data_IF_503892011573
#
_entry.id   IF_503892011573
#
_cell.length_a   1.000
_cell.length_b   1.000
_cell.length_c   1.000
_cell.angle_alpha   90.00
_cell.angle_beta   90.00
_cell.angle_gamma   90.00
#
_symmetry.space_group_name_H-M   'P 1'
#
loop_
_entity.id
_entity.type
_entity.pdbx_description
1 polymer ?
#
# COMPACT_ATOMS: atom_id res chain seq x y z
N UNK A 1 7.43 10.06 -25.29
CA UNK A 1 7.32 8.33 -25.43
C UNK A 1 7.51 8.55 -27.06
N UNK A 2 8.74 7.26 -26.65
CA UNK A 2 9.21 6.73 -28.28
C UNK A 2 8.40 6.34 -29.06
N UNK A 3 8.99 6.29 -30.39
CA UNK A 3 8.23 6.09 -31.46
C UNK A 3 7.87 4.55 -31.76
N UNK A 4 8.37 3.93 -30.63
CA UNK A 4 8.33 2.11 -31.03
C UNK A 4 7.22 1.40 -29.82
N UNK A 5 6.67 1.98 -28.65
CA UNK A 5 5.87 1.79 -27.41
C UNK A 5 4.14 2.01 -27.94
N UNK A 6 3.37 0.90 -27.92
CA UNK A 6 2.07 0.98 -28.08
C UNK A 6 1.47 0.57 -26.27
N UNK A 7 1.18 1.63 -25.66
CA UNK A 7 0.32 1.44 -24.33
C UNK A 7 -0.96 1.13 -24.66
N UNK A 8 -1.43 0.14 -23.82
CA UNK A 8 -2.71 0.78 -23.50
C UNK A 8 -3.24 -0.06 -22.34
N UNK A 9 -4.54 0.90 -21.60
CA UNK A 9 -4.61 1.33 -20.32
C UNK A 9 -6.17 0.38 -20.07
N UNK A 10 -6.24 -0.23 -19.01
CA UNK A 10 -7.93 -0.38 -18.42
C UNK A 10 -7.77 -0.18 -17.00
N UNK A 11 -8.40 1.17 -16.33
CA UNK A 11 -8.47 0.87 -15.04
C UNK A 11 -9.88 0.39 -14.38
N UNK A 12 -9.90 -0.32 -13.25
CA UNK A 12 -10.74 -0.78 -12.57
C UNK A 12 -10.86 -0.05 -11.50
N UNK A 13 -10.36 0.70 -10.64
CA UNK A 13 -10.52 1.36 -9.45
C UNK A 13 -10.60 0.63 -8.48
N UNK A 14 -10.03 -0.41 -7.92
CA UNK A 14 -10.22 -1.83 -7.05
C UNK A 14 -11.45 -2.64 -6.98
N UNK A 15 -12.15 -2.48 -8.69
CA UNK A 15 -13.18 -3.33 -8.28
C UNK A 15 -12.71 -4.73 -8.74
N UNK A 16 -13.49 -5.67 -8.37
CA UNK A 16 -13.05 -7.36 -9.11
C UNK A 16 -13.91 -7.65 -10.47
N UNK A 17 -15.07 -7.17 -10.73
CA UNK A 17 -15.59 -7.33 -11.89
C UNK A 17 -15.05 -6.54 -13.36
N UNK A 18 -14.78 -5.34 -13.10
CA UNK A 18 -14.45 -4.27 -13.96
C UNK A 18 -12.98 -4.74 -14.05
N UNK A 19 -12.04 -5.66 -13.02
CA UNK A 19 -10.50 -5.67 -13.00
C UNK A 19 -10.76 -7.19 -14.26
N UNK A 20 -11.48 -8.07 -13.77
CA UNK A 20 -11.72 -9.20 -14.99
C UNK A 20 -11.98 -9.08 -15.87
N UNK A 21 -13.15 -7.79 -16.15
CA UNK A 21 -13.19 -7.36 -17.72
C UNK A 21 -11.67 -6.60 -18.59
N UNK A 22 -11.15 -5.72 -17.36
CA UNK A 22 -9.87 -5.28 -18.41
C UNK A 22 -8.91 -6.65 -18.65
N UNK A 23 -8.65 -7.44 -17.83
CA UNK A 23 -8.08 -9.00 -18.32
C UNK A 23 -8.11 -9.37 -19.34
N UNK A 24 -9.60 -9.57 -19.71
CA UNK A 24 -10.12 -10.06 -20.64
C UNK A 24 -10.17 -9.31 -22.08
N UNK A 25 -10.06 -7.84 -22.10
CA UNK A 25 -10.05 -6.78 -23.22
C UNK A 25 -8.42 -6.67 -23.18
N UNK A 26 -7.58 -6.41 -22.07
CA UNK A 26 -6.02 -6.74 -22.60
C UNK A 26 -5.41 -8.03 -23.03
N UNK A 27 -5.95 -8.64 -22.25
CA UNK A 27 -5.01 -10.26 -23.22
C UNK A 27 -5.81 -10.41 -24.41
N UNK A 28 -7.26 -10.13 -25.23
CA UNK A 28 -7.40 -10.06 -26.48
C UNK A 28 -7.00 -9.22 -27.47
N UNK A 29 -5.57 -8.31 -26.88
CA UNK A 29 -4.93 -7.59 -27.82
C UNK A 29 -3.90 -8.16 -28.12
N UNK A 30 -3.64 -9.20 -27.33
CA UNK A 30 -2.11 -10.24 -27.66
C UNK A 30 -1.07 -9.17 -26.98
N UNK A 31 -0.80 -8.30 -26.60
CA UNK A 31 0.28 -7.55 -26.16
C UNK A 31 1.59 -8.52 -25.98
N UNK A 32 2.46 -7.83 -26.02
CA UNK A 32 3.85 -8.97 -25.86
C UNK A 32 4.04 -8.67 -24.26
N UNK A 33 3.78 -8.10 -23.59
CA UNK A 33 3.91 -7.77 -21.78
C UNK A 33 2.53 -7.54 -21.51
N UNK A 34 2.36 -7.65 -20.11
CA UNK A 34 0.96 -7.15 -19.65
C UNK A 34 2.21 -6.39 -18.11
N UNK A 35 0.78 -5.49 -17.85
CA UNK A 35 1.59 -4.90 -16.60
C UNK A 35 0.62 -4.41 -15.42
N UNK A 36 0.70 -5.48 -14.00
CA UNK A 36 -0.51 -5.30 -13.42
C UNK A 36 -0.22 -4.83 -11.99
N UNK A 37 -1.44 -3.94 -11.86
CA UNK A 37 -1.01 -3.38 -10.39
C UNK A 37 -1.80 -3.84 -9.10
N UNK A 38 -1.71 -4.14 -7.93
CA UNK A 38 -2.38 -5.01 -7.17
C UNK A 38 -2.37 -6.18 -7.21
N UNK A 39 -2.70 -6.82 -6.01
CA UNK A 39 -3.24 -8.29 -6.26
C UNK A 39 -4.46 -8.17 -6.57
N UNK A 40 -5.58 -7.30 -6.97
CA UNK A 40 -6.89 -7.32 -8.03
C UNK A 40 -6.43 -7.47 -9.40
N UNK A 41 -5.96 -6.96 -9.82
CA UNK A 41 -5.25 -6.81 -11.30
C UNK A 41 -4.73 -8.35 -11.87
N UNK A 42 -3.68 -8.50 -10.95
CA UNK A 42 -2.74 -9.79 -10.97
C UNK A 42 -3.64 -10.95 -10.87
N UNK A 43 -4.38 -11.16 -9.97
CA UNK A 43 -5.52 -12.10 -9.76
C UNK A 43 -6.42 -12.25 -10.75
N UNK A 44 -6.86 -11.06 -11.64
CA UNK A 44 -8.04 -11.49 -12.82
C UNK A 44 -6.66 -11.56 -13.71
N UNK A 45 -5.97 -11.48 -14.38
CA UNK A 45 -5.00 -12.14 -15.60
C UNK A 45 -4.84 -13.50 -15.17
N UNK A 46 -4.52 -14.09 -13.85
CA UNK A 46 -4.24 -15.24 -13.64
C UNK A 46 -5.74 -15.88 -13.91
N UNK A 47 -6.59 -15.43 -13.21
CA UNK A 47 -7.84 -16.47 -13.89
C UNK A 47 -8.07 -16.37 -15.47
N UNK A 48 -7.49 -15.96 -15.90
CA UNK A 48 -7.50 -15.75 -17.45
C UNK A 48 -6.84 -17.04 -17.93
N UNK A 49 -6.00 -17.51 -17.19
CA UNK A 49 -4.87 -18.26 -17.94
C UNK A 49 -4.39 -18.26 -18.93
N UNK A 50 -3.58 -16.57 -18.72
CA UNK A 50 -2.94 -15.86 -19.79
C UNK A 50 -1.09 -16.40 -20.14
N UNK A 51 -0.69 -17.02 -20.66
CA UNK A 51 1.38 -17.17 -21.32
C UNK A 51 1.70 -15.80 -21.33
N UNK A 52 1.15 -14.92 -21.54
CA UNK A 52 1.83 -13.32 -22.08
C UNK A 52 2.62 -13.28 -20.91
N UNK A 53 3.79 -12.63 -20.95
CA UNK A 53 4.65 -12.33 -19.89
C UNK A 53 3.69 -11.24 -19.12
N UNK A 54 4.02 -11.15 -17.72
CA UNK A 54 3.54 -10.06 -16.75
C UNK A 54 4.34 -10.23 -15.86
N UNK A 55 4.58 -8.55 -15.80
CA UNK A 55 5.22 -7.67 -14.64
C UNK A 55 4.09 -7.30 -13.70
N UNK A 56 4.72 -7.67 -12.38
CA UNK A 56 3.44 -6.47 -11.81
C UNK A 56 4.53 -5.63 -10.80
N UNK A 57 3.88 -5.15 -10.46
CA UNK A 57 4.08 -3.54 -9.05
C UNK A 57 3.08 -3.89 -8.17
N UNK A 58 3.40 -3.41 -6.34
CA UNK A 58 2.53 -3.36 -5.47
C UNK A 58 1.69 -4.93 -5.51
N UNK A 59 2.32 -5.92 -5.63
CA UNK A 59 1.32 -7.37 -5.38
C UNK A 59 2.31 -7.60 -3.86
N UNK A 60 0.91 -7.88 -2.90
CA UNK A 60 1.20 -8.73 -1.82
C UNK A 60 1.54 -10.22 -2.21
N UNK A 61 2.58 -10.53 -1.32
CA UNK A 61 2.75 -12.55 -1.20
C UNK A 61 2.55 -13.34 -2.77
N UNK A 62 3.59 -12.49 -3.45
CA UNK A 62 3.49 -13.43 -5.14
C UNK A 62 3.37 -14.87 -4.85
N UNK A 63 4.50 -15.45 -3.61
CA UNK A 63 4.65 -16.75 -2.90
C UNK A 63 3.21 -17.40 -3.11
N UNK A 64 2.91 -16.39 -2.01
CA UNK A 64 1.47 -17.41 -1.12
C UNK A 64 0.33 -17.52 -2.39
N UNK A 65 -0.26 -16.66 -2.65
CA UNK A 65 -1.32 -16.24 -4.36
C UNK A 65 -0.37 -17.74 -5.43
N UNK A 66 0.68 -17.85 -5.14
CA UNK A 66 1.31 -18.81 -6.44
C UNK A 66 1.31 -18.00 -7.85
N UNK A 67 1.76 -16.92 -7.81
CA UNK A 67 2.13 -15.79 -9.18
C UNK A 67 3.27 -16.54 -9.32
N UNK A 68 4.39 -16.51 -8.33
CA UNK A 68 5.56 -17.14 -9.15
C UNK A 68 6.19 -18.37 -7.50
N UNK A 69 7.41 -18.88 -7.86
CA UNK A 69 7.81 -20.34 -7.16
C UNK A 69 8.11 -19.40 -6.06
N UNK A 70 9.75 -18.76 -5.94
CA UNK A 70 10.54 -17.91 -5.56
C UNK A 70 10.60 -16.80 -5.75
N UNK A 71 11.86 -15.48 -5.02
CA UNK A 71 11.59 -14.73 -5.38
C UNK A 71 13.07 -14.59 -6.32
N UNK A 72 13.62 -15.60 -5.96
CA UNK A 72 15.30 -15.64 -6.95
C UNK A 72 14.75 -16.36 -8.32
N UNK A 73 14.03 -17.03 -8.23
CA UNK A 73 13.42 -17.53 -9.86
C UNK A 73 12.05 -17.88 -9.35
N UNK A 74 11.29 -16.68 -10.10
CA UNK A 74 9.92 -16.48 -10.28
C UNK A 74 8.91 -18.31 -10.99
N UNK A 75 10.09 -18.63 -11.82
CA UNK A 75 9.64 -20.00 -12.43
C UNK A 75 8.54 -20.06 -13.65
N UNK A 76 8.10 -18.86 -14.02
CA UNK A 76 6.49 -18.78 -14.91
C UNK A 76 6.86 -17.36 -15.63
N UNK A 77 5.84 -17.40 -16.72
CA UNK A 77 6.03 -16.14 -17.53
C UNK A 77 5.23 -14.69 -16.59
N UNK A 78 5.64 -14.94 -15.13
CA UNK A 78 5.12 -13.75 -14.27
C UNK A 78 6.28 -13.64 -13.67
N UNK A 79 6.67 -12.06 -13.33
CA UNK A 79 7.71 -11.34 -12.15
C UNK A 79 7.56 -10.20 -11.76
N UNK A 80 7.98 -9.37 -11.05
CA UNK A 80 7.43 -7.89 -10.76
C UNK A 80 8.13 -7.76 -9.11
N UNK A 81 7.76 -6.70 -8.81
CA UNK A 81 7.80 -5.48 -7.53
C UNK A 81 7.41 -5.71 -6.33
N UNK A 82 7.11 -6.40 -5.34
CA UNK A 82 6.33 -6.61 -4.26
C UNK A 82 6.35 -5.14 -3.33
N UNK A 83 5.26 -4.88 -3.13
CA UNK A 83 5.40 -4.01 -1.52
C UNK A 83 5.13 -4.47 -0.69
N UNK A 84 4.96 -6.27 -0.03
CA UNK A 84 4.44 -6.23 1.08
C UNK A 84 6.12 -6.35 2.23
N UNK A 85 6.12 -5.75 2.86
CA UNK A 85 6.56 -5.57 4.20
C UNK A 85 6.14 -5.66 5.86
N UNK A 86 5.52 -6.29 6.25
CA UNK A 86 4.84 -6.84 7.52
C UNK A 86 5.47 -6.18 8.70
N UNK A 87 6.97 -5.75 8.33
CA UNK A 87 7.89 -5.28 9.60
C UNK A 87 7.27 -3.91 9.73
N UNK A 88 6.74 -3.10 8.75
CA UNK A 88 6.17 -1.68 8.72
C UNK A 88 5.48 -1.54 9.77
N UNK A 89 4.29 -2.74 9.77
CA UNK A 89 3.24 -2.24 10.77
C UNK A 89 4.14 -1.62 12.39
N UNK A 90 4.79 -2.38 12.76
CA UNK A 90 5.76 -2.25 13.87
C UNK A 90 6.11 -0.79 14.10
N UNK A 91 6.28 -0.41 12.64
CA UNK A 91 7.07 0.85 12.14
C UNK A 91 6.15 1.92 12.49
N UNK A 92 4.72 1.69 12.09
CA UNK A 92 4.01 2.74 11.94
C UNK A 92 3.99 2.88 13.53
N UNK A 93 3.82 1.81 14.30
CA UNK A 93 3.02 2.15 16.14
C UNK A 93 3.87 3.28 16.24
N UNK A 94 5.56 2.88 16.29
CA UNK A 94 6.24 3.59 16.71
C UNK A 94 6.14 5.30 16.25
N UNK A 95 6.40 5.07 15.13
CA UNK A 95 6.45 6.46 14.61
C UNK A 95 5.10 7.09 14.69
N UNK A 96 3.77 6.82 14.95
CA UNK A 96 2.77 7.21 15.46
C UNK A 96 2.78 8.19 17.09
N UNK A 97 3.16 6.81 17.92
CA UNK A 97 3.75 7.19 19.29
C UNK A 97 4.58 8.16 19.26
N UNK A 98 5.51 8.40 18.83
CA UNK A 98 6.95 9.61 18.94
C UNK A 98 6.13 10.76 18.20
N UNK A 99 4.59 10.72 17.44
CA UNK A 99 4.73 12.12 16.69
C UNK A 99 3.45 12.23 17.56
N UNK A 100 2.86 11.15 18.70
CA UNK A 100 1.98 11.47 19.25
C UNK A 100 1.93 10.57 20.50
N UNK A 101 2.97 11.26 21.65
CA UNK A 101 3.13 10.66 22.72
C UNK A 101 2.15 9.87 23.66
N UNK A 102 1.26 10.76 23.28
CA UNK A 102 -0.26 10.65 24.54
C UNK A 102 -1.24 9.09 23.96
N UNK A 103 -1.19 8.94 22.68
CA UNK A 103 -1.81 7.64 22.31
C UNK A 103 -1.79 6.43 23.06
N UNK A 104 -2.93 5.92 23.63
CA UNK A 104 -3.38 4.75 24.16
C UNK A 104 -3.98 3.63 23.40
N UNK A 105 -4.52 4.19 22.48
CA UNK A 105 -5.20 3.42 21.77
C UNK A 105 -4.85 3.53 20.31
N UNK A 106 -5.19 2.59 19.22
CA UNK A 106 -5.22 2.84 17.60
C UNK A 106 -5.83 1.97 17.49
N UNK A 107 -6.51 2.56 16.28
CA UNK A 107 -7.65 1.70 15.47
C UNK A 107 -6.86 1.62 14.46
N UNK A 108 -6.90 -0.13 13.63
CA UNK A 108 -5.97 -0.42 12.67
C UNK A 108 -7.26 -0.41 11.57
N UNK A 109 -7.10 0.11 10.81
CA UNK A 109 -8.36 -0.26 9.26
C UNK A 109 -7.05 -0.97 8.44
N UNK A 110 -7.85 -2.11 8.24
CA UNK A 110 -7.89 -2.80 7.34
C UNK A 110 -8.78 -3.97 6.73
N UNK A 111 -8.20 -4.17 5.28
CA UNK A 111 -9.44 -5.19 4.56
C UNK A 111 -9.38 -6.58 4.88
N UNK A 112 -10.13 -7.51 5.29
CA UNK A 112 -10.09 -8.84 5.75
C UNK A 112 -9.25 -9.78 4.49
N UNK A 113 -10.18 -9.42 3.14
CA UNK A 113 -10.04 -9.90 2.36
C UNK A 113 -9.02 -10.19 1.53
N UNK A 114 -7.71 -8.85 2.45
CA UNK A 114 -6.46 -9.72 1.96
C UNK A 114 -5.75 -10.41 2.69
N UNK A 115 -6.45 -11.49 3.37
CA UNK A 115 -6.53 -12.56 3.95
C UNK A 115 -4.53 -12.54 4.82
N UNK A 116 -3.98 -13.51 4.42
CA UNK A 116 -2.62 -13.72 5.51
C UNK A 116 -1.88 -12.61 5.49
N UNK A 117 -1.97 -11.42 4.80
CA UNK A 117 -1.29 -10.02 4.27
C UNK A 117 -1.63 -9.47 5.54
N UNK A 118 -2.74 -8.99 5.96
CA UNK A 118 -3.89 -8.43 6.78
C UNK A 118 -2.96 -8.87 7.92
N UNK A 119 -3.50 -10.16 8.70
CA UNK A 119 -2.74 -11.26 9.40
C UNK A 119 -1.32 -10.52 9.93
N UNK A 120 -0.18 -11.03 9.00
CA UNK A 120 1.24 -10.74 9.37
C UNK A 120 1.61 -9.07 9.81
N UNK A 121 0.86 -7.84 9.36
CA UNK A 121 1.01 -6.89 9.47
C UNK A 121 0.25 -6.30 11.15
N UNK A 122 -0.82 -6.72 11.32
CA UNK A 122 -1.34 -6.54 12.69
C UNK A 122 -1.13 -7.97 13.62
N UNK A 123 -0.02 -8.79 13.31
CA UNK A 123 0.96 -9.33 14.37
C UNK A 123 2.16 -8.41 14.31
N UNK A 124 2.58 -7.81 13.91
CA UNK A 124 3.78 -7.04 13.77
C UNK A 124 3.30 -5.30 14.73
N UNK A 125 2.27 -4.78 13.96
CA UNK A 125 1.23 -3.94 15.28
C UNK A 125 1.13 -4.26 16.38
N UNK A 126 0.60 -5.48 16.62
CA UNK A 126 0.20 -5.74 17.94
C UNK A 126 1.23 -6.14 19.10
N UNK A 127 2.68 -7.13 18.26
CA UNK A 127 3.76 -6.50 18.96
C UNK A 127 4.22 -5.70 19.57
N UNK A 128 4.33 -4.54 18.70
CA UNK A 128 5.25 -3.44 18.33
C UNK A 128 3.59 -2.45 19.96
N UNK A 129 2.62 -2.48 19.60
CA UNK A 129 1.72 -1.83 20.16
C UNK A 129 1.98 -2.05 22.39
N UNK A 130 1.97 -3.62 22.31
CA UNK A 130 2.07 -4.30 23.54
C UNK A 130 3.43 -3.42 23.95
N UNK A 131 4.34 -3.66 23.60
CA UNK A 131 5.44 -3.07 24.10
C UNK A 131 5.40 -1.35 24.70
N UNK A 132 4.54 -0.43 23.80
CA UNK A 132 4.53 0.31 23.36
C UNK A 132 3.31 0.88 24.58
N UNK A 133 2.93 0.50 25.28
CA UNK A 133 1.66 0.39 26.28
C UNK A 133 0.60 0.69 25.44
N UNK A 134 0.31 0.49 24.31
CA UNK A 134 -0.91 1.14 22.86
C UNK A 134 -1.62 -0.37 23.15
N UNK A 135 -2.66 0.10 23.23
CA UNK A 135 -3.84 -1.08 22.89
C UNK A 135 -4.24 -0.69 21.40
N UNK A 136 -3.81 -1.85 20.64
CA UNK A 136 -4.53 -2.20 19.00
C UNK A 136 -5.65 -2.51 19.02
N UNK A 137 -6.89 -2.00 18.22
CA UNK A 137 -8.24 -2.06 18.30
C UNK A 137 -8.26 -2.55 16.59
N UNK A 138 -8.29 -3.52 16.27
CA UNK A 138 -8.46 -4.26 14.72
C UNK A 138 -9.91 -3.65 14.54
N UNK A 139 -9.61 -3.11 13.37
CA UNK A 139 -11.24 -2.84 12.79
C UNK A 139 -11.36 -3.48 11.18
N UNK A 140 -11.50 -4.62 10.68
CA UNK A 140 -12.15 -4.91 9.34
C UNK A 140 -12.94 -4.15 9.15
N UNK A 141 -12.98 -3.85 7.97
CA UNK A 141 -14.27 -3.05 6.94
C UNK A 141 -14.10 -4.28 5.56
N UNK A 142 -15.15 -4.47 5.43
CA UNK A 142 -15.92 -4.51 3.85
C UNK A 142 -16.06 -3.41 2.74
N UNK A 143 -16.55 -2.50 3.34
CA UNK A 143 -16.89 -1.27 2.77
C UNK A 143 -16.03 -0.45 3.09
N UNK A 144 -16.20 1.47 2.42
CA UNK A 144 -15.80 2.20 2.88
C UNK A 144 -16.92 2.89 4.19
N UNK A 145 -18.42 2.88 4.31
CA UNK A 145 -18.72 3.04 5.25
C UNK A 145 -19.05 2.62 6.96
N UNK A 146 -18.15 1.48 6.82
CA UNK A 146 -17.33 0.48 7.65
C UNK A 146 -16.27 1.30 8.06
N UNK A 147 -15.59 1.51 7.43
CA UNK A 147 -13.92 2.74 8.23
C UNK A 147 -14.74 4.18 8.51
N UNK A 148 -15.89 4.41 8.10
CA UNK A 148 -16.48 6.04 8.61
C UNK A 148 -17.03 5.80 9.71
N UNK A 149 -17.85 4.56 9.83
CA UNK A 149 -17.98 4.17 11.44
C UNK A 149 -17.06 4.12 12.28
N UNK A 150 -16.13 3.19 12.10
CA UNK A 150 -14.88 3.32 12.68
C UNK A 150 -14.33 4.58 13.25
N UNK A 151 -13.77 5.17 12.30
CA UNK A 151 -13.25 6.62 12.35
C UNK A 151 -14.17 7.43 13.44
N UNK A 152 -15.41 7.83 12.94
CA UNK A 152 -16.32 8.27 14.19
C UNK A 152 -16.60 7.67 15.31
N UNK A 153 -16.19 6.31 16.00
CA UNK A 153 -16.38 5.49 17.03
C UNK A 153 -15.17 5.65 17.72
N UNK A 154 -13.69 6.01 17.19
CA UNK A 154 -12.70 6.90 17.79
C UNK A 154 -13.03 8.43 18.75
N UNK A 155 -13.69 9.04 17.79
CA UNK A 155 -13.52 11.03 17.88
C UNK A 155 -13.56 10.79 19.52
N UNK A 156 -14.78 10.19 20.22
CA UNK A 156 -14.81 10.97 21.56
C UNK A 156 -13.83 9.39 22.44
N UNK A 157 -12.87 8.87 21.95
CA UNK A 157 -11.88 8.04 22.42
C UNK A 157 -10.83 8.94 23.29
N UNK A 158 -10.52 9.09 23.85
CA UNK A 158 -9.39 9.63 24.71
C UNK A 158 -8.11 9.67 24.03
N UNK A 159 -7.21 10.05 24.01
CA UNK A 159 -5.75 9.18 23.25
C UNK A 159 -5.87 8.42 21.89
N UNK A 160 -6.71 8.45 21.50
CA UNK A 160 -7.31 7.74 20.31
C UNK A 160 -6.11 7.67 18.68
N UNK A 161 -5.79 6.91 18.07
CA UNK A 161 -5.39 7.14 16.79
C UNK A 161 -5.40 6.09 16.07
N UNK A 162 -5.08 6.31 14.39
CA UNK A 162 -5.24 5.33 13.38
C UNK A 162 -4.01 4.75 12.98
N UNK A 163 -3.84 3.84 12.39
CA UNK A 163 -3.05 3.27 11.40
C UNK A 163 -3.98 2.73 10.47
N UNK A 164 -3.29 3.25 8.74
CA UNK A 164 -3.63 2.76 7.55
C UNK A 164 -2.91 1.37 7.08
N UNK A 165 -3.72 -0.13 7.29
CA UNK A 165 -2.84 -1.16 6.13
C UNK A 165 -2.94 -1.12 4.71
N UNK A 166 -2.28 -1.51 4.20
CA UNK A 166 -1.96 -0.96 2.27
C UNK A 166 -3.50 -1.71 2.09
N UNK A 167 -4.35 -0.72 1.14
CA UNK A 167 -5.06 -1.32 0.90
C UNK A 167 -5.88 -0.37 -0.59
N UNK A 168 -6.36 -1.00 -1.58
CA UNK A 168 -6.12 -0.19 -2.91
C UNK A 168 -7.78 0.69 -3.06
N UNK A 169 -9.43 0.38 -1.58
CA UNK A 169 -10.31 0.97 -1.24
C UNK A 169 -10.10 2.12 -0.65
N UNK A 170 -9.16 2.20 0.04
CA UNK A 170 -8.44 3.04 1.16
C UNK A 170 -7.89 4.33 0.04
N UNK A 171 -6.65 3.38 -0.04
CA UNK A 171 -5.91 4.69 -1.57
C UNK A 171 -6.93 5.12 -2.77
N UNK A 172 -7.67 4.87 -3.18
CA UNK A 172 -8.14 5.44 -4.16
C UNK A 172 -8.98 6.09 -3.29
N UNK A 173 -9.90 5.94 -2.74
CA UNK A 173 -10.68 7.47 -1.85
C UNK A 173 -9.89 7.65 -0.52
N UNK A 174 -8.89 8.32 -0.65
CA UNK A 174 -7.59 8.89 0.32
C UNK A 174 -7.87 10.40 0.76
N UNK A 175 -8.77 11.15 -0.09
CA UNK A 175 -9.27 12.20 0.37
C UNK A 175 -10.49 12.73 1.15
N UNK A 176 -11.18 11.71 1.05
CA UNK A 176 -12.27 10.99 1.64
C UNK A 176 -12.25 11.05 3.32
N UNK A 177 -11.30 9.84 2.89
CA UNK A 177 -10.73 9.49 4.17
C UNK A 177 -9.72 10.23 5.39
N UNK A 178 -9.12 11.17 4.61
CA UNK A 178 -8.34 11.90 5.50
C UNK A 178 -8.83 13.39 5.77
N UNK A 179 -9.80 13.85 4.90
CA UNK A 179 -10.72 14.61 5.60
C UNK A 179 -11.99 14.64 6.79
N UNK A 180 -11.70 13.24 6.91
CA UNK A 180 -12.85 12.70 7.86
C UNK A 180 -12.14 12.41 9.20
N UNK A 181 -10.63 11.92 9.01
CA UNK A 181 -9.38 11.46 10.32
C UNK A 181 -9.61 13.07 10.73
N UNK A 182 -9.19 14.33 9.87
CA UNK A 182 -8.43 15.58 9.70
C UNK A 182 -9.96 16.11 10.95
N UNK A 183 -11.23 15.92 10.46
CA UNK A 183 -12.62 16.29 11.16
C UNK A 183 -13.06 16.05 12.38
N UNK A 184 -12.38 14.35 12.68
CA UNK A 184 -12.43 13.85 14.07
C UNK A 184 -11.18 14.07 14.88
N UNK A 185 -10.22 15.42 14.28
CA UNK A 185 -9.23 15.37 14.85
C UNK A 185 -8.30 13.93 15.81
N UNK A 186 -8.26 13.10 14.82
CA UNK A 186 -7.45 11.64 15.09
C UNK A 186 -5.72 11.61 14.58
N UNK A 187 -4.68 11.84 15.04
CA UNK A 187 -3.74 11.23 14.40
C UNK A 187 -3.95 9.97 13.95
N UNK A 188 -2.78 10.08 12.59
CA UNK A 188 -3.38 8.66 11.88
C UNK A 188 -1.75 8.52 10.55
N UNK A 189 -1.59 7.30 10.78
CA UNK A 189 -0.07 6.82 9.85
C UNK A 189 -0.84 6.31 8.81
N UNK A 190 0.06 6.86 7.34
CA UNK A 190 -0.52 5.93 5.96
C UNK A 190 0.08 4.81 5.47
N UNK A 191 0.36 3.95 4.73
CA UNK A 191 0.96 3.71 4.27
C UNK A 191 1.53 4.14 2.63
N UNK A 192 1.28 4.93 2.06
CA UNK A 192 1.19 5.91 0.97
C UNK A 192 1.61 7.70 1.13
N UNK A 193 2.60 8.29 0.93
CA UNK A 193 2.62 9.88 0.64
C UNK A 193 1.18 10.33 0.13
N UNK A 194 0.67 9.54 -0.94
CA UNK A 194 -0.10 10.07 -1.44
C UNK A 194 -1.57 10.58 -0.48
N UNK A 195 -1.48 9.88 1.08
CA UNK A 195 -2.40 10.06 1.61
C UNK A 195 -2.01 11.90 1.81
N UNK A 196 -0.54 11.58 2.82
CA UNK A 196 0.26 13.20 3.02
C UNK A 196 -0.41 14.42 1.88
N UNK A 197 -0.20 13.99 0.82
CA UNK A 197 -0.49 15.38 -0.59
C UNK A 197 -1.70 15.84 -0.38
N UNK A 198 -2.91 14.88 0.53
CA UNK A 198 -4.28 15.48 0.46
C UNK A 198 -4.31 15.74 1.98
N UNK A 199 -3.39 16.05 2.90
CA UNK A 199 -3.82 16.55 4.19
C UNK A 199 -3.61 14.97 5.27
N UNK A 200 -3.07 14.21 5.14
CA UNK A 200 -2.58 13.19 6.14
C UNK A 200 -1.52 13.81 6.48
N UNK A 201 -1.39 13.21 7.95
CA UNK A 201 -0.91 13.10 8.74
C UNK A 201 0.92 13.42 8.69
N UNK A 202 0.95 11.45 8.75
CA UNK A 202 2.15 11.19 8.20
C UNK A 202 2.12 10.18 7.23
N UNK A 203 2.86 9.58 6.63
CA UNK A 203 3.27 8.20 5.77
C UNK A 203 4.88 7.58 6.42
N UNK A 204 4.57 6.46 6.21
CA UNK A 204 5.63 5.76 6.10
C UNK A 204 5.85 4.57 5.35
N UNK A 205 6.58 4.71 4.36
CA UNK A 205 6.12 3.69 2.77
C UNK A 205 7.05 3.45 2.34
N UNK A 206 6.43 2.33 1.01
CA UNK A 206 7.30 2.30 -0.07
C UNK A 206 7.47 3.40 -0.68
N UNK A 207 8.48 3.73 -1.91
CA UNK A 207 8.29 4.44 -2.45
C UNK A 207 8.27 4.21 -4.13
N UNK A 208 6.79 4.54 -4.47
CA UNK A 208 6.04 4.24 -5.50
C UNK A 208 7.15 4.53 -6.70
N UNK A 209 7.66 5.89 -6.71
CA UNK A 209 8.24 6.02 -7.94
C UNK A 209 9.41 5.47 -8.26
N UNK A 210 9.94 4.60 -7.52
CA UNK A 210 11.42 2.88 -7.68
C UNK A 210 10.47 2.03 -7.65
N UNK A 211 9.58 1.95 -7.25
CA UNK A 211 8.89 0.26 -7.67
C UNK A 211 8.54 0.73 -9.47
N UNK A 212 7.80 1.72 -9.59
CA UNK A 212 7.59 1.67 -11.37
C UNK A 212 8.67 1.88 -12.10
N UNK A 213 9.50 2.57 -11.48
CA UNK A 213 10.97 2.47 -12.38
C UNK A 213 11.52 1.53 -12.34
N UNK A 214 11.18 0.60 -11.28
CA UNK A 214 12.12 -1.02 -11.54
C UNK A 214 11.13 -1.75 -12.43
N UNK A 215 10.00 -1.78 -12.56
CA UNK A 215 8.89 -2.74 -12.85
C UNK A 215 9.41 -2.12 -14.61
N UNK A 216 8.91 -0.69 -14.85
CA UNK A 216 9.48 -0.08 -16.00
C UNK A 216 10.88 -1.03 -17.43
N UNK A 217 11.50 -0.83 -16.32
CA UNK A 217 12.88 -1.60 -16.55
C UNK A 217 12.86 -3.21 -16.87
N UNK A 218 12.14 -3.94 -16.10
CA UNK A 218 11.61 -5.32 -16.38
C UNK A 218 11.02 -5.77 -17.51
N UNK A 219 9.99 -4.27 -18.03
CA UNK A 219 9.19 -4.36 -19.30
C UNK A 219 9.92 -4.31 -20.32
N UNK A 220 11.14 -3.55 -20.98
CA UNK A 220 12.10 -3.04 -21.43
C UNK A 220 12.83 -4.30 -21.24
N UNK A 221 12.90 -4.54 -20.44
CA UNK A 221 14.26 -6.40 -20.81
C UNK A 221 13.25 -7.37 -21.32
N UNK A 222 11.94 -7.90 -20.99
CA UNK A 222 11.36 -8.67 -21.45
C UNK A 222 11.03 -8.34 -23.29
N UNK A 223 10.32 -6.93 -23.27
CA UNK A 223 10.64 -6.79 -24.67
C UNK A 223 11.70 -6.99 -25.48
N UNK A 224 13.34 -6.88 -24.91
CA UNK A 224 14.31 -7.22 -25.89
C UNK A 224 14.36 -9.03 -25.53
N UNK A 225 13.98 -9.69 -24.94
CA UNK A 225 14.05 -11.32 -25.27
C UNK A 225 14.19 -11.95 -23.57
N UNK A 226 13.90 -11.01 -22.77
CA UNK A 226 14.63 -11.48 -21.43
C UNK A 226 13.29 -12.32 -20.84
N UNK A 227 13.58 -13.80 -20.20
CA UNK A 227 13.09 -14.48 -19.88
C UNK A 227 12.14 -13.88 -18.43
N UNK A 228 10.50 -13.79 -17.94
CA UNK A 228 10.59 -13.53 -16.53
C UNK A 228 10.50 -14.70 -15.86
N UNK A 229 11.09 -15.77 -16.08
CA UNK A 229 11.18 -16.51 -14.98
C UNK A 229 12.56 -16.16 -14.38
N UNK A 230 13.61 -15.75 -15.40
CA UNK A 230 15.09 -15.42 -14.73
C UNK A 230 14.92 -14.12 -13.82
N UNK A 231 13.96 -13.44 -13.82
CA UNK A 231 13.83 -12.23 -13.54
C UNK A 231 13.81 -12.23 -11.98
N UNK A 232 14.55 -11.90 -10.94
CA UNK A 232 14.16 -12.18 -9.74
C UNK A 232 13.19 -10.92 -9.25
N UNK A 233 12.05 -11.37 -8.13
CA UNK A 233 11.41 -10.57 -8.06
C UNK A 233 11.86 -9.20 -6.69
N UNK A 234 11.21 -8.03 -7.01
CA UNK A 234 11.72 -7.56 -5.90
C UNK A 234 11.38 -6.87 -4.84
N UNK A 235 11.71 -7.31 -3.47
CA UNK A 235 11.43 -6.35 -2.40
C UNK A 235 11.45 -4.80 -2.24
N UNK A 236 10.84 -4.03 -2.00
CA UNK A 236 11.01 -2.67 -1.62
C UNK A 236 12.43 -2.75 -0.90
N UNK A 237 13.39 -1.79 -1.17
CA UNK A 237 14.65 -1.75 -0.43
C UNK A 237 14.38 -0.29 0.13
N UNK A 238 13.89 0.76 -0.07
CA UNK A 238 13.51 2.06 -0.08
C UNK A 238 12.13 2.53 0.23
N UNK A 239 12.38 3.13 1.77
CA UNK A 239 10.81 3.60 2.49
C UNK A 239 10.78 5.11 2.23
N UNK A 240 9.79 5.92 2.07
CA UNK A 240 9.79 7.21 2.41
C UNK A 240 8.75 7.82 3.56
N UNK A 241 9.50 8.78 4.08
CA UNK A 241 8.92 9.36 5.68
C UNK A 241 8.52 10.48 5.24
N UNK A 242 7.14 10.23 5.27
CA UNK A 242 6.76 12.12 4.79
C UNK A 242 5.81 12.60 6.20
N UNK A 243 6.43 14.01 6.33
CA UNK A 243 5.27 14.60 7.89
C UNK A 243 4.77 15.75 7.11
N UNK A 244 3.44 15.85 7.10
CA UNK A 244 2.31 17.03 7.21
C UNK A 244 2.30 17.84 8.05
N UNK A 245 3.23 19.54 8.07
CA UNK A 245 3.69 20.05 9.28
C UNK A 245 2.12 20.54 9.58
N UNK A 246 1.54 21.26 8.25
CA UNK A 246 0.13 21.68 8.51
C UNK A 246 -1.16 20.78 9.18
N UNK A 247 -0.84 19.63 8.87
CA UNK A 247 -1.50 18.66 9.64
C UNK A 247 -1.48 18.50 10.99
N UNK A 248 -0.86 18.20 11.81
CA UNK A 248 0.33 18.47 12.81
C UNK A 248 -0.04 19.56 13.90
N UNK A 249 0.27 20.88 12.95
CA UNK A 249 -0.71 22.46 14.08
C UNK A 249 -2.11 22.07 14.09
N UNK A 250 -2.81 21.93 13.24
CA UNK A 250 -4.23 21.53 12.93
C UNK A 250 -4.79 20.79 14.70
N UNK A 251 -3.70 19.73 14.19
CA UNK A 251 -4.37 18.56 15.72
C UNK A 251 -3.51 19.24 17.16
N UNK A 252 -2.78 20.16 17.27
CA UNK A 252 -1.93 20.29 18.14
C UNK A 252 -1.00 19.56 18.54
N UNK A 253 -0.25 19.22 17.85
CA UNK A 253 0.93 17.96 18.05
C UNK A 253 2.07 18.55 17.59
N UNK A 254 3.05 18.83 19.27
CA UNK A 254 4.44 19.19 18.57
C UNK A 254 5.21 18.11 18.40
N UNK A 255 5.88 18.48 16.62
CA UNK A 255 6.62 17.47 16.20
C UNK A 255 8.05 17.70 16.60
N UNK A 256 9.00 16.48 17.15
CA UNK A 256 10.43 16.66 17.43
C UNK A 256 11.09 17.22 16.64
N UNK A 257 11.81 17.64 16.73
CA UNK A 257 13.54 18.31 15.49
C UNK A 257 13.72 17.09 15.35
N UNK A 258 14.07 15.96 16.16
CA UNK A 258 14.79 14.53 15.58
C UNK A 258 13.88 14.02 14.93
N UNK A 259 12.82 14.10 15.07
CA UNK A 259 11.56 13.31 13.74
C UNK A 259 11.59 13.78 12.46
N UNK A 260 11.58 15.53 12.38
CA UNK A 260 11.86 16.10 11.10
C UNK A 260 13.09 16.36 10.34
N UNK A 261 13.68 15.25 11.17
CA UNK A 261 15.40 15.42 10.60
C UNK A 261 15.18 13.89 9.82
N UNK A 262 14.66 12.92 9.99
CA UNK A 262 14.84 11.83 9.72
C UNK A 262 13.59 12.00 8.43
N UNK A 263 12.71 12.87 8.85
CA UNK A 263 11.65 12.95 7.03
C UNK A 263 12.41 12.86 5.70
N UNK A 264 11.89 12.76 4.89
CA UNK A 264 12.56 12.67 3.97
C UNK A 264 11.70 14.08 3.21
N UNK A 265 10.65 13.76 3.20
CA UNK A 265 9.86 15.35 2.98
C UNK A 265 9.03 16.16 4.22
N UNK A 266 9.14 16.99 4.49
CA UNK A 266 8.13 17.42 5.05
C UNK A 266 6.95 18.84 5.08
N UNK A 267 6.12 18.28 4.16
CA UNK A 267 5.29 19.23 3.74
C UNK A 267 4.54 20.42 4.64
N UNK A 268 4.69 21.49 4.10
CA UNK A 268 4.40 22.97 5.05
C UNK A 268 2.92 23.55 4.63
#
# INVERSE_FOLDING_TARGET
MGQNLLIDYCISDGDTEESRKCARELISLKPDVLFAVTNTSMASLQAEGSNIPTVFAMVSDPIGMRYVETFARPGRNVTGFTAFVPSLGGKWVSLLKEIAPQIERIGVVYNPELGNNSAAFLASIKAVAQTSGVVSVETPHGDSSSIERLIVSLQDTRNAGLVFLPDALTAARRKEMTALVAKCRLPAIYFLRLFCDVGGLVSYGVNLNKIYAGAASYVDRILRGANPADLPVQAPTEFEFIINRNTARVLGLELPESLLARADEVIE
#
